data_IF_811235173018
#
_entry.id   IF_811235173018
#
_cell.length_a   1.000
_cell.length_b   1.000
_cell.length_c   1.000
_cell.angle_alpha   90.00
_cell.angle_beta   90.00
_cell.angle_gamma   90.00
#
_symmetry.space_group_name_H-M   'P 1'
#
loop_
_entity.id
_entity.type
_entity.pdbx_description
1 polymer ?
#
# COMPACT_ATOMS: atom_id res chain seq x y z
N UNK A 1 -10.40 46.05 -8.69
CA UNK A 1 -10.26 45.11 -6.98
C UNK A 1 -10.17 43.93 -8.14
N UNK A 2 -8.78 43.58 -7.33
CA UNK A 2 -8.20 42.57 -7.82
C UNK A 2 -8.08 41.49 -6.39
N UNK A 3 -8.70 40.48 -6.78
CA UNK A 3 -9.23 39.67 -5.58
C UNK A 3 -7.92 38.67 -5.27
N UNK A 4 -7.17 38.90 -4.65
CA UNK A 4 -5.98 37.86 -4.16
C UNK A 4 -6.27 37.04 -3.77
N UNK A 5 -5.89 35.88 -4.77
CA UNK A 5 -5.74 34.07 -3.93
C UNK A 5 -5.33 33.94 -2.70
N UNK A 6 -5.64 34.39 -1.53
CA UNK A 6 -4.70 34.05 -0.67
C UNK A 6 -3.96 32.24 -1.13
N UNK A 7 -2.96 32.31 -1.27
CA UNK A 7 -2.00 30.95 -1.17
C UNK A 7 -1.74 30.36 0.13
N UNK A 8 -2.42 29.12 0.42
CA UNK A 8 -2.09 28.72 2.03
C UNK A 8 -0.39 28.83 2.44
N UNK A 9 0.02 29.58 3.69
CA UNK A 9 1.19 29.84 4.10
C UNK A 9 2.18 28.61 3.85
N UNK A 10 3.30 28.60 3.21
CA UNK A 10 4.49 28.09 2.91
C UNK A 10 4.69 27.14 4.18
N UNK A 11 4.37 25.50 3.65
CA UNK A 11 4.87 25.20 5.78
C UNK A 11 6.05 24.65 5.93
N UNK A 12 6.48 25.40 6.86
CA UNK A 12 8.17 24.94 7.08
C UNK A 12 8.79 23.62 6.67
N UNK A 13 10.24 23.75 6.66
CA UNK A 13 10.79 22.72 5.78
C UNK A 13 10.42 21.73 7.41
N UNK A 14 11.24 21.92 8.18
CA UNK A 14 10.64 21.36 9.45
C UNK A 14 9.28 20.42 9.92
N UNK A 15 8.34 21.46 9.88
CA UNK A 15 6.71 20.80 9.76
C UNK A 15 6.45 19.66 8.40
N UNK A 16 6.94 19.95 7.01
CA UNK A 16 7.13 19.19 6.32
C UNK A 16 7.56 17.62 6.18
N UNK A 17 8.73 17.91 6.85
CA UNK A 17 9.67 16.77 7.21
C UNK A 17 8.86 15.60 8.49
N UNK A 18 8.57 16.44 9.24
CA UNK A 18 7.64 15.61 10.40
C UNK A 18 6.73 15.00 10.11
N UNK A 19 5.75 15.93 9.67
CA UNK A 19 4.32 15.15 9.07
C UNK A 19 4.99 13.91 8.39
N UNK A 20 6.14 13.68 7.20
CA UNK A 20 6.34 12.91 6.34
C UNK A 20 6.82 11.20 6.99
N UNK A 21 8.04 12.16 8.26
CA UNK A 21 7.65 11.32 9.38
C UNK A 21 6.52 10.38 10.20
N UNK A 22 5.99 11.15 10.61
CA UNK A 22 4.82 10.61 11.06
C UNK A 22 3.79 10.12 10.11
N UNK A 23 3.88 10.05 8.97
CA UNK A 23 3.13 8.94 8.12
C UNK A 23 4.10 7.78 8.09
N UNK A 24 5.31 7.74 7.84
CA UNK A 24 6.30 6.39 7.93
C UNK A 24 5.93 5.98 9.40
N UNK A 25 5.92 6.45 10.61
CA UNK A 25 5.80 6.03 11.53
C UNK A 25 4.13 5.26 11.79
N UNK A 26 3.43 5.94 11.43
CA UNK A 26 1.88 4.94 11.06
C UNK A 26 1.74 3.36 10.45
N UNK A 27 3.14 3.25 9.51
CA UNK A 27 2.86 2.16 9.02
C UNK A 27 4.10 1.56 9.48
N UNK A 28 4.83 1.64 10.06
CA UNK A 28 5.96 0.80 11.37
C UNK A 28 6.96 0.90 10.32
N UNK A 29 7.57 1.74 9.83
CA UNK A 29 8.94 1.84 8.85
C UNK A 29 9.69 3.31 8.73
N UNK A 30 10.75 3.57 8.78
CA UNK A 30 12.12 4.49 8.84
C UNK A 30 12.66 4.17 7.22
N UNK A 31 12.72 6.01 7.21
CA UNK A 31 13.68 5.73 5.94
C UNK A 31 15.24 6.47 6.14
N UNK A 32 16.04 6.67 5.32
CA UNK A 32 17.37 7.24 5.44
C UNK A 32 17.04 8.63 5.42
N UNK A 33 18.01 9.74 5.73
CA UNK A 33 17.61 11.47 4.93
C UNK A 33 17.33 11.24 3.88
N UNK A 34 18.31 10.67 2.86
CA UNK A 34 18.16 10.63 0.89
C UNK A 34 16.59 10.45 0.61
N UNK A 35 15.96 9.43 1.04
CA UNK A 35 15.13 9.02 0.95
C UNK A 35 13.83 9.13 1.50
N UNK A 36 13.77 10.08 2.46
CA UNK A 36 12.47 11.11 3.12
C UNK A 36 12.81 12.17 2.26
N UNK A 37 13.67 12.90 2.22
CA UNK A 37 14.06 13.59 1.40
C UNK A 37 13.26 13.87 -0.44
N UNK A 38 13.45 12.29 -1.07
CA UNK A 38 12.71 12.41 -2.21
C UNK A 38 11.10 12.18 -1.53
N UNK A 39 10.45 11.66 -0.96
CA UNK A 39 9.34 11.05 -0.92
C UNK A 39 8.85 12.12 0.27
N UNK A 40 9.33 13.19 0.18
CA UNK A 40 8.83 14.84 1.53
C UNK A 40 7.06 15.03 0.85
N UNK A 41 6.59 15.71 2.07
CA UNK A 41 4.97 16.16 1.52
C UNK A 41 5.52 17.73 1.56
N UNK A 42 4.77 18.15 0.27
CA UNK A 42 4.88 19.08 -0.04
C UNK A 42 5.65 19.43 -1.48
N UNK A 43 6.49 18.19 -1.70
CA UNK A 43 7.50 17.84 -3.08
C UNK A 43 8.89 17.43 -2.68
N UNK A 44 9.84 17.07 -3.29
CA UNK A 44 11.03 16.76 -2.70
C UNK A 44 11.62 17.64 -1.92
N UNK A 45 12.72 17.03 -1.41
CA UNK A 45 13.61 18.10 -0.73
C UNK A 45 15.14 17.57 -0.89
N UNK A 46 16.42 18.75 -0.64
CA UNK A 46 17.54 18.47 -0.20
C UNK A 46 17.89 17.39 1.13
N UNK A 47 18.97 16.48 0.60
CA UNK A 47 19.05 15.62 2.32
C UNK A 47 19.45 16.36 3.27
N UNK A 48 20.51 17.49 3.05
CA UNK A 48 20.71 18.31 3.96
C UNK A 48 19.71 19.18 4.60
N UNK A 49 18.74 19.54 3.60
CA UNK A 49 17.72 20.21 4.25
C UNK A 49 16.73 18.92 5.52
N UNK A 50 16.62 18.29 5.05
CA UNK A 50 15.83 17.08 6.04
C UNK A 50 17.16 16.70 7.30
N UNK A 51 18.52 17.03 7.10
CA UNK A 51 19.45 16.95 8.39
C UNK A 51 19.34 17.70 9.12
N UNK A 52 19.24 18.70 8.75
CA UNK A 52 19.07 20.51 9.22
C UNK A 52 17.77 20.43 9.90
N UNK A 53 16.29 19.96 9.07
CA UNK A 53 15.15 19.97 10.08
C UNK A 53 15.06 19.29 10.92
N UNK A 54 15.71 17.77 10.98
CA UNK A 54 15.89 16.65 12.13
C UNK A 54 16.68 17.17 13.47
N UNK A 55 17.99 17.91 12.97
CA UNK A 55 18.72 18.26 13.87
C UNK A 55 18.01 19.51 14.51
N UNK A 56 17.36 20.48 13.91
CA UNK A 56 16.74 21.37 14.86
C UNK A 56 15.35 20.92 15.26
N UNK A 57 14.75 19.53 15.70
CA UNK A 57 13.85 19.11 15.80
C UNK A 57 13.19 18.45 17.25
N UNK A 58 13.12 18.97 17.87
CA UNK A 58 13.04 18.36 19.14
C UNK A 58 12.77 16.90 19.70
N UNK A 59 11.66 16.57 18.48
CA UNK A 59 10.72 14.89 18.34
C UNK A 59 11.38 14.20 17.38
N UNK A 60 12.53 14.71 16.65
CA UNK A 60 13.09 13.86 15.67
C UNK A 60 14.72 13.71 16.13
N UNK A 61 14.73 12.57 15.58
CA UNK A 61 16.40 12.07 15.52
C UNK A 61 16.99 11.36 14.42
N UNK A 62 17.89 11.37 14.46
CA UNK A 62 18.73 9.61 13.43
C UNK A 62 19.09 8.35 14.39
N UNK A 63 18.71 7.30 13.78
CA UNK A 63 18.93 6.30 14.66
C UNK A 63 19.95 5.61 13.54
N UNK A 64 21.12 5.13 13.38
CA UNK A 64 21.77 3.94 12.85
C UNK A 64 21.52 4.67 11.42
N UNK A 65 21.44 5.95 10.48
CA UNK A 65 20.88 6.24 9.06
C UNK A 65 19.64 6.66 9.10
N UNK A 66 18.89 6.16 9.78
CA UNK A 66 17.37 5.75 9.94
C UNK A 66 16.81 7.35 10.61
N UNK A 67 15.39 8.26 10.09
CA UNK A 67 15.18 9.46 10.66
C UNK A 67 13.91 8.75 11.34
N UNK A 68 13.69 9.22 12.53
CA UNK A 68 12.55 8.57 13.39
C UNK A 68 12.05 9.86 14.28
N UNK A 69 11.02 9.34 14.44
CA UNK A 69 9.86 10.00 15.78
C UNK A 69 10.70 9.73 17.18
N UNK A 70 11.32 10.61 17.96
CA UNK A 70 11.65 10.01 19.38
C UNK A 70 10.94 9.03 19.73
N UNK A 71 9.55 9.50 20.05
CA UNK A 71 8.80 8.49 20.48
C UNK A 71 8.61 7.05 20.37
N UNK A 72 9.99 6.65 18.93
CA UNK A 72 9.54 5.60 18.21
C UNK A 72 10.81 4.81 18.52
N UNK A 73 11.44 5.74 19.70
CA UNK A 73 13.50 5.00 19.76
C UNK A 73 13.10 3.73 20.40
N UNK A 74 11.93 3.20 21.64
CA UNK A 74 11.95 2.37 21.59
C UNK A 74 12.08 0.50 20.47
N UNK A 75 11.30 1.23 19.52
CA UNK A 75 11.23 -0.06 18.33
C UNK A 75 12.19 0.23 17.32
N UNK A 76 12.98 1.29 17.23
CA UNK A 76 13.97 1.84 16.64
C UNK A 76 14.67 0.34 16.18
N UNK A 77 15.68 -0.54 16.72
CA UNK A 77 16.01 -1.26 16.30
C UNK A 77 15.53 -2.41 15.50
N UNK A 78 13.92 -2.54 16.00
CA UNK A 78 13.33 -3.35 15.00
C UNK A 78 12.65 -2.68 13.79
N UNK A 79 12.77 -1.33 13.64
CA UNK A 79 12.26 -0.77 12.13
C UNK A 79 14.12 -0.93 11.90
N UNK A 80 15.14 -0.89 12.39
CA UNK A 80 16.41 -0.42 11.40
C UNK A 80 16.39 -2.37 10.84
N UNK A 81 16.01 -3.42 11.87
CA UNK A 81 16.33 -4.67 11.15
C UNK A 81 15.32 -4.82 9.95
N UNK A 82 13.89 -4.24 9.97
CA UNK A 82 13.45 -4.76 9.05
C UNK A 82 13.91 -3.50 7.57
N UNK A 83 14.19 -2.98 7.84
CA UNK A 83 15.25 -2.06 6.29
C UNK A 83 16.04 -2.67 5.95
N UNK A 84 16.98 -3.27 6.83
CA UNK A 84 18.27 -4.05 6.41
C UNK A 84 17.81 -5.31 5.69
N UNK A 85 17.12 -6.14 6.37
CA UNK A 85 16.21 -7.59 5.60
C UNK A 85 15.18 -6.93 4.31
N UNK A 86 14.94 -5.45 4.68
CA UNK A 86 14.19 -5.49 3.22
C UNK A 86 15.32 -5.25 1.94
N UNK A 87 16.50 -4.66 2.26
CA UNK A 87 17.74 -4.51 1.20
C UNK A 87 17.64 -5.84 0.85
N UNK A 88 18.27 -7.09 1.62
CA UNK A 88 18.20 -8.15 1.29
C UNK A 88 17.35 -8.82 0.63
N UNK A 89 16.43 -8.83 0.72
CA UNK A 89 15.39 -9.87 0.97
C UNK A 89 14.29 -9.62 -0.74
N UNK A 90 14.15 -8.43 -0.94
CA UNK A 90 12.88 -7.98 -1.27
C UNK A 90 12.92 -8.12 -3.08
N UNK A 91 14.08 -7.94 -3.32
CA UNK A 91 14.30 -8.11 -4.62
C UNK A 91 13.47 -9.44 -5.57
N UNK A 92 13.79 -10.65 -4.48
CA UNK A 92 13.59 -12.10 -5.24
C UNK A 92 11.49 -12.17 -4.65
N UNK A 93 11.34 -11.10 -3.64
CA UNK A 93 10.03 -11.12 -3.91
C UNK A 93 9.00 -10.02 -4.55
N UNK A 94 9.83 -9.42 -5.33
CA UNK A 94 9.30 -8.46 -6.14
C UNK A 94 9.18 -9.37 -7.67
N UNK A 95 9.88 -9.64 -7.90
CA UNK A 95 10.22 -10.46 -9.12
C UNK A 95 8.92 -11.80 -9.15
N UNK A 96 8.83 -12.44 -7.72
CA UNK A 96 7.68 -13.07 -7.14
C UNK A 96 6.60 -12.85 -7.85
N UNK A 97 6.37 -11.40 -7.07
CA UNK A 97 4.93 -10.71 -7.31
C UNK A 97 5.15 -10.22 -8.50
N UNK A 98 5.54 -9.83 -9.65
CA UNK A 98 5.74 -9.64 -10.88
C UNK A 98 5.34 -10.79 -11.79
N UNK A 99 5.33 -12.07 -11.40
CA UNK A 99 5.07 -13.26 -12.11
C UNK A 99 3.55 -13.61 -11.56
N UNK A 100 3.26 -13.25 -10.63
CA UNK A 100 1.87 -13.63 -9.82
C UNK A 100 0.75 -12.40 -10.71
N UNK A 101 1.13 -10.88 -10.82
CA UNK A 101 0.19 -10.23 -11.12
C UNK A 101 0.70 -10.31 -12.90
N UNK A 102 1.03 -11.01 -13.79
CA UNK A 102 1.33 -11.11 -15.20
C UNK A 102 -0.32 -12.37 -14.87
N UNK A 103 0.07 -13.19 -14.36
CA UNK A 103 -0.97 -14.30 -13.69
C UNK A 103 -2.45 -13.58 -14.05
N UNK A 104 -2.22 -13.21 -12.55
CA UNK A 104 -3.62 -12.65 -12.56
C UNK A 104 -4.66 -11.39 -13.14
N UNK A 105 -3.10 -10.43 -13.90
CA UNK A 105 -4.48 -9.39 -14.90
C UNK A 105 -4.68 -10.22 -16.54
N UNK A 106 -3.70 -11.38 -16.46
CA UNK A 106 -4.40 -12.14 -17.99
C UNK A 106 -5.80 -13.27 -17.26
N UNK A 107 -5.74 -13.27 -16.23
CA UNK A 107 -6.57 -14.43 -15.50
C UNK A 107 -8.07 -13.63 -15.25
N UNK A 108 -7.87 -11.86 -14.88
CA UNK A 108 -9.20 -10.97 -14.41
C UNK A 108 -9.34 -9.61 -15.28
N UNK A 109 -9.84 -9.85 -16.62
CA UNK A 109 -9.59 -8.79 -17.51
C UNK A 109 -10.34 -7.47 -17.06
N UNK A 110 -10.75 -7.72 -15.70
CA UNK A 110 -11.84 -6.14 -15.43
C UNK A 110 -11.00 -5.78 -13.95
N UNK A 111 -9.52 -5.90 -14.18
CA UNK A 111 -8.72 -5.75 -13.15
C UNK A 111 -7.88 -4.16 -14.18
N UNK A 112 -8.18 -2.98 -13.72
CA UNK A 112 -7.30 -1.99 -14.81
C UNK A 112 -6.07 -1.58 -14.34
N UNK A 113 -5.20 -1.87 -13.11
CA UNK A 113 -4.37 -1.08 -12.48
C UNK A 113 -3.95 -2.21 -11.52
N UNK A 114 -2.88 -2.63 -10.96
CA UNK A 114 -2.25 -3.54 -10.17
C UNK A 114 -0.77 -2.67 -9.76
N UNK A 115 -0.88 -2.20 -8.02
CA UNK A 115 0.48 -1.71 -7.62
C UNK A 115 1.13 -2.67 -6.17
N UNK A 116 1.80 -2.85 -6.35
CA UNK A 116 2.60 -3.53 -5.11
C UNK A 116 2.55 -2.38 -3.84
N UNK A 117 2.16 -2.84 -2.87
CA UNK A 117 1.94 -2.07 -1.71
C UNK A 117 2.82 -2.30 -0.16
N UNK A 118 2.15 -1.98 0.62
CA UNK A 118 2.33 -1.88 2.02
C UNK A 118 3.85 -2.24 2.19
N UNK A 119 4.95 -3.07 3.27
CA UNK A 119 6.31 -3.45 3.52
C UNK A 119 6.76 -3.62 2.52
N UNK A 120 6.46 -4.71 1.16
CA UNK A 120 7.34 -4.76 -0.12
C UNK A 120 7.56 -2.90 -0.64
N UNK A 121 6.36 -2.59 -0.92
CA UNK A 121 6.64 -1.41 -1.59
C UNK A 121 7.28 -0.05 -0.82
N UNK A 122 7.15 0.17 0.29
CA UNK A 122 7.49 0.79 1.64
C UNK A 122 8.49 0.99 2.33
N UNK A 123 9.65 -0.05 1.77
CA UNK A 123 11.21 -0.77 2.45
C UNK A 123 11.13 -1.02 3.47
N UNK A 124 9.92 -1.70 4.34
CA UNK A 124 10.01 -2.66 5.31
C UNK A 124 9.70 -3.87 5.44
N UNK A 125 10.38 -4.37 4.11
CA UNK A 125 10.17 -5.87 3.86
C UNK A 125 10.52 -6.78 4.74
N UNK A 126 9.77 -8.40 5.37
CA UNK A 126 10.48 -9.23 5.59
C UNK A 126 9.99 -10.36 4.98
N UNK A 127 10.64 -11.76 4.84
CA UNK A 127 10.23 -12.78 4.32
C UNK A 127 9.44 -13.44 5.17
N UNK A 128 8.60 -13.15 6.24
CA UNK A 128 7.69 -13.37 7.07
C UNK A 128 6.41 -12.53 6.95
N UNK A 129 6.69 -12.16 5.72
CA UNK A 129 5.63 -10.57 5.49
C UNK A 129 4.29 -11.34 4.28
N UNK A 130 3.51 -10.71 4.04
CA UNK A 130 2.13 -11.40 2.75
C UNK A 130 2.67 -10.09 2.18
N UNK A 131 2.46 -10.21 0.79
CA UNK A 131 2.58 -8.90 -0.63
C UNK A 131 1.60 -8.39 -0.63
N UNK A 132 1.21 -7.20 -0.16
CA UNK A 132 -0.45 -6.41 -0.64
C UNK A 132 -0.05 -5.70 -1.61
N UNK A 133 -1.15 -5.65 -2.35
CA UNK A 133 -1.62 -5.00 -3.34
C UNK A 133 -2.59 -4.43 -3.53
N UNK A 134 -2.53 -3.45 -4.23
CA UNK A 134 -3.79 -2.39 -4.25
C UNK A 134 -4.18 -2.14 -5.63
N UNK A 135 -5.74 -2.24 -5.83
CA UNK A 135 -6.30 -3.13 -7.19
C UNK A 135 -7.05 -1.75 -7.93
N UNK A 136 -6.94 -1.48 -8.74
CA UNK A 136 -8.42 -0.78 -9.35
C UNK A 136 -9.23 -1.68 -10.58
N UNK A 137 -10.03 -1.95 -10.19
CA UNK A 137 -11.16 -2.89 -11.24
C UNK A 137 -12.65 -1.84 -11.58
N UNK A 138 -13.19 -2.47 -12.39
CA UNK A 138 -14.51 -2.05 -13.54
C UNK A 138 -15.27 -2.19 -12.34
N UNK A 139 -16.38 -1.45 -12.23
CA UNK A 139 -17.39 -1.60 -11.27
C UNK A 139 -18.33 -2.92 -11.13
N UNK A 140 -18.51 -3.09 -10.19
CA UNK A 140 -19.25 -4.14 -9.82
C UNK A 140 -18.13 -5.72 -10.22
N UNK A 141 -17.24 -5.37 -9.41
CA UNK A 141 -16.39 -6.25 -9.83
C UNK A 141 -14.83 -6.45 -8.44
N UNK A 142 -15.36 -5.69 -7.71
CA UNK A 142 -14.66 -5.88 -6.54
C UNK A 142 -14.38 -7.06 -5.58
N UNK A 143 -15.36 -7.67 -4.88
CA UNK A 143 -15.42 -9.15 -4.13
C UNK A 143 -14.70 -10.22 -5.53
N UNK A 144 -15.21 -9.96 -6.92
CA UNK A 144 -14.94 -10.87 -7.32
C UNK A 144 -13.31 -10.59 -7.55
N UNK A 145 -12.26 -9.65 -7.75
CA UNK A 145 -11.42 -9.43 -7.68
C UNK A 145 -10.61 -10.38 -6.46
N UNK A 146 -11.15 -9.49 -5.39
CA UNK A 146 -10.46 -9.99 -4.26
C UNK A 146 -10.77 -11.42 -4.21
N UNK A 147 -11.75 -12.49 -4.14
CA UNK A 147 -11.67 -13.83 -4.51
C UNK A 147 -10.72 -14.32 -5.81
N UNK A 148 -10.69 -13.99 -6.80
CA UNK A 148 -9.65 -14.29 -8.08
C UNK A 148 -8.22 -13.89 -7.09
N UNK A 149 -7.84 -13.11 -6.72
CA UNK A 149 -5.90 -12.74 -5.98
C UNK A 149 -6.01 -14.13 -4.74
N UNK A 150 -7.42 -14.31 -3.73
CA UNK A 150 -6.95 -15.33 -2.96
C UNK A 150 -6.96 -17.06 -3.45
N UNK A 151 -7.72 -16.86 -4.54
CA UNK A 151 -7.55 -18.36 -5.09
C UNK A 151 -6.58 -18.70 -5.73
N UNK A 152 -5.88 -17.76 -6.81
CA UNK A 152 -4.07 -17.27 -7.38
C UNK A 152 -3.21 -17.54 -6.22
N UNK A 153 -3.38 -16.89 -5.27
CA UNK A 153 -2.75 -16.57 -4.40
C UNK A 153 -2.15 -18.10 -3.04
N UNK A 154 -3.62 -18.68 -3.36
CA UNK A 154 -3.45 -20.19 -2.71
C UNK A 154 -2.65 -20.84 -3.64
N UNK A 155 -3.12 -20.83 -4.84
CA UNK A 155 -2.19 -21.55 -5.72
C UNK A 155 -1.14 -21.49 -5.83
N UNK A 156 -0.88 -20.13 -5.62
CA UNK A 156 0.80 -20.04 -6.05
C UNK A 156 1.87 -20.27 -4.82
N UNK A 157 1.13 -20.20 -3.33
CA UNK A 157 1.41 -20.46 -2.34
C UNK A 157 1.59 -22.04 -1.76
N UNK A 158 0.86 -22.81 -2.51
CA UNK A 158 1.24 -23.82 -2.76
C UNK A 158 2.45 -24.70 -3.20
N UNK A 159 2.91 -23.60 -4.54
CA UNK A 159 4.30 -23.83 -5.26
C UNK A 159 5.73 -23.62 -4.14
N UNK A 160 5.09 -22.64 -2.82
CA UNK A 160 5.57 -21.98 -2.40
C UNK A 160 6.09 -22.23 -0.89
N UNK A 161 5.61 -23.58 -0.23
CA UNK A 161 5.21 -24.04 1.18
C UNK A 161 6.33 -23.80 2.27
N UNK A 162 7.80 -24.03 1.75
CA UNK A 162 8.87 -23.69 2.32
C UNK A 162 8.95 -22.07 2.78
N UNK A 163 8.64 -21.37 2.70
CA UNK A 163 8.19 -19.54 2.97
C UNK A 163 8.05 -19.71 4.72
N UNK A 164 9.00 -19.19 4.85
CA UNK A 164 9.07 -18.54 6.71
C UNK A 164 7.34 -17.83 6.61
N UNK A 165 6.73 -17.79 8.17
CA UNK A 165 5.60 -17.53 8.50
C UNK A 165 5.48 -16.72 9.61
N UNK A 166 5.31 -15.69 9.40
CA UNK A 166 5.18 -15.09 11.41
C UNK A 166 4.12 -16.16 12.41
N UNK A 167 4.36 -16.45 13.55
CA UNK A 167 3.35 -17.11 14.62
C UNK A 167 1.51 -16.38 14.73
N UNK A 168 2.13 -15.07 14.26
CA UNK A 168 0.79 -14.03 14.34
C UNK A 168 -0.49 -14.40 13.17
N UNK A 169 0.43 -14.85 12.09
CA UNK A 169 -0.30 -14.67 10.26
C UNK A 169 -0.18 -16.03 10.33
N UNK A 170 -0.27 -17.18 10.97
CA UNK A 170 0.12 -18.50 10.88
C UNK A 170 -1.65 -19.01 10.49
N UNK A 171 -1.33 -19.84 8.87
CA UNK A 171 -3.02 -20.40 8.77
C UNK A 171 -2.76 -21.81 8.72
N UNK A 172 -4.17 -22.52 9.10
CA UNK A 172 -3.74 -24.37 9.05
C UNK A 172 -3.40 -24.18 7.80
N UNK A 173 -3.89 -24.07 6.64
CA UNK A 173 -3.91 -24.78 5.32
C UNK A 173 -2.43 -24.21 4.58
N UNK A 174 -2.39 -22.90 4.11
CA UNK A 174 -1.18 -22.57 3.38
C UNK A 174 -0.64 -21.20 4.19
N UNK A 175 1.09 -21.26 3.94
CA UNK A 175 1.16 -19.76 3.97
C UNK A 175 0.55 -18.73 3.39
N UNK A 176 -0.33 -17.58 3.22
CA UNK A 176 -0.83 -16.27 2.87
C UNK A 176 0.61 -15.74 2.10
N UNK A 177 0.55 -15.54 0.90
CA UNK A 177 1.70 -14.73 0.29
C UNK A 177 1.44 -13.64 -0.28
N UNK A 178 -0.03 -13.50 -1.03
CA UNK A 178 -0.26 -12.29 -1.87
C UNK A 178 -1.82 -11.76 -1.15
N UNK A 179 -2.20 -10.67 -0.61
CA UNK A 179 -3.17 -9.90 -0.08
C UNK A 179 -3.63 -8.64 -1.27
N UNK A 180 -4.64 -8.74 -1.21
CA UNK A 180 -5.20 -7.28 -2.19
C UNK A 180 -5.48 -6.47 -0.31
N UNK A 181 -4.98 -5.04 -0.16
CA UNK A 181 -4.90 -4.49 0.78
C UNK A 181 -6.05 -3.31 0.36
N UNK A 182 -6.01 -2.28 -0.87
CA UNK A 182 -7.08 -2.15 -1.30
C UNK A 182 -7.21 -2.24 -2.68
N UNK A 183 -8.97 -2.34 -2.61
CA UNK A 183 -9.39 -2.66 -4.26
C UNK A 183 -10.75 -1.40 -4.38
N UNK A 184 -9.92 -0.61 -5.45
CA UNK A 184 -10.59 0.43 -5.63
C UNK A 184 -11.58 0.45 -6.97
N UNK A 185 -12.84 0.03 -7.04
CA UNK A 185 -13.74 0.16 -8.21
C UNK A 185 -13.69 1.52 -9.20
N UNK A 186 -14.07 1.95 -10.56
CA UNK A 186 -13.85 2.99 -11.40
C UNK A 186 -14.86 4.15 -10.91
N UNK A 187 -15.95 3.87 -9.86
CA UNK A 187 -16.59 4.91 -9.39
C UNK A 187 -16.03 5.27 -8.29
N UNK A 188 -15.39 5.02 -7.45
CA UNK A 188 -14.74 5.69 -6.10
C UNK A 188 -13.45 6.62 -6.36
N UNK A 189 -12.95 6.54 -7.18
CA UNK A 189 -11.97 7.34 -7.64
C UNK A 189 -12.15 8.38 -8.42
N UNK A 190 -13.35 8.47 -8.89
CA UNK A 190 -13.76 9.99 -9.88
C UNK A 190 -15.15 10.46 -9.39
N UNK A 191 -14.39 11.39 -8.36
CA UNK A 191 -13.43 11.66 -7.00
C UNK A 191 -13.55 10.53 -6.49
N UNK A 192 -11.92 10.57 -5.29
CA UNK A 192 -11.83 9.69 -4.67
C UNK A 192 -13.16 10.29 -3.39
N UNK A 193 -13.62 9.76 -2.62
CA UNK A 193 -14.07 10.05 -1.26
C UNK A 193 -12.98 10.56 -0.45
N UNK A 194 -11.94 10.56 -0.22
CA UNK A 194 -11.03 10.28 0.68
C UNK A 194 -9.87 10.75 -0.25
N UNK A 195 -8.82 12.20 0.34
CA UNK A 195 -8.07 12.53 -0.83
C UNK A 195 -6.65 13.59 0.35
N UNK A 196 -6.89 12.76 1.66
CA UNK A 196 -5.94 13.00 2.45
C UNK A 196 -4.58 12.53 2.44
N UNK A 197 -3.56 12.95 3.74
CA UNK A 197 -2.48 12.79 2.86
C UNK A 197 -2.16 11.45 3.68
N UNK A 198 -2.71 10.61 4.11
CA UNK A 198 -2.07 8.63 4.47
C UNK A 198 -2.83 8.34 2.87
N UNK A 199 -3.91 9.23 2.33
CA UNK A 199 -4.02 8.46 1.01
C UNK A 199 -3.66 8.98 -0.19
N UNK A 200 -2.58 9.72 -0.18
CA UNK A 200 -1.65 10.48 -1.04
C UNK A 200 -0.79 9.94 -1.07
N UNK A 201 -0.47 9.50 0.41
CA UNK A 201 0.76 8.71 0.86
C UNK A 201 1.07 7.39 0.06
N UNK A 202 -0.19 7.00 0.24
CA UNK A 202 -0.71 5.62 -0.47
C UNK A 202 0.14 5.20 -1.68
N UNK A 203 -0.47 6.03 -2.57
CA UNK A 203 -0.39 6.17 -3.81
C UNK A 203 1.22 6.91 -3.99
N UNK A 204 1.49 7.40 -3.10
CA UNK A 204 3.06 7.61 -3.51
C UNK A 204 4.13 6.42 -3.06
N UNK A 205 3.94 5.63 -2.00
CA UNK A 205 4.36 4.57 -1.40
C UNK A 205 4.36 3.51 -2.79
N UNK A 206 3.02 3.29 -3.16
CA UNK A 206 2.52 2.54 -3.68
C UNK A 206 3.34 2.01 -5.36
N UNK A 207 4.07 0.93 -5.54
CA UNK A 207 4.76 0.50 -6.81
C UNK A 207 3.54 0.55 -7.95
N UNK A 208 3.52 1.03 -9.01
CA UNK A 208 2.61 0.74 -9.96
C UNK A 208 3.23 -0.34 -10.58
N UNK A 209 2.84 -2.09 -10.84
CA UNK A 209 3.68 -2.63 -12.10
C UNK A 209 2.07 -3.27 -13.29
N UNK A 210 1.53 -2.32 -13.18
CA UNK A 210 0.76 -2.15 -14.67
C UNK A 210 -0.69 -1.82 -14.38
N UNK A 211 -0.70 -0.91 -15.68
CA UNK A 211 -2.31 -0.39 -15.92
C UNK A 211 -1.73 0.84 -15.83
N UNK A 212 -1.17 1.99 -15.92
CA UNK A 212 -0.26 3.42 -15.54
C UNK A 212 -1.44 4.20 -16.00
N UNK A 213 -2.50 3.65 -17.22
CA UNK A 213 -3.50 4.54 -17.53
C UNK A 213 -4.53 4.86 -16.48
N UNK A 214 -4.54 3.68 -15.41
CA UNK A 214 -5.60 4.08 -14.59
C UNK A 214 -5.35 4.50 -13.48
N UNK A 215 -3.82 4.56 -13.30
CA UNK A 215 -3.06 5.68 -12.21
C UNK A 215 -3.47 7.01 -12.64
N UNK A 216 -3.12 7.03 -13.77
CA UNK A 216 -3.04 8.76 -14.41
C UNK A 216 -4.39 9.27 -14.48
N UNK A 217 -5.75 8.26 -15.04
CA UNK A 217 -6.84 8.51 -14.09
C UNK A 217 -7.64 9.26 -12.78
N UNK A 218 -6.55 8.45 -11.77
CA UNK A 218 -7.03 8.74 -10.80
C UNK A 218 -6.14 9.89 -10.33
N UNK A 219 -5.03 9.93 -10.99
CA UNK A 219 -4.64 11.52 -10.49
C UNK A 219 -4.73 12.79 -10.84
N UNK A 220 -5.42 12.25 -12.49
CA UNK A 220 -6.35 13.34 -13.00
C UNK A 220 -7.65 13.88 -12.21
N UNK A 221 -8.26 13.00 -12.16
CA UNK A 221 -9.17 12.95 -11.68
C UNK A 221 -9.46 13.76 -9.63
N UNK A 222 -8.16 13.66 -8.92
CA UNK A 222 -7.73 14.05 -7.95
C UNK A 222 -6.74 14.55 -7.75
N UNK A 223 -6.66 16.33 -7.69
CA UNK A 223 -5.57 16.92 -8.19
C UNK A 223 -5.21 17.42 -6.47
N UNK A 224 -5.76 17.13 -5.68
CA UNK A 224 -5.39 17.47 -4.65
C UNK A 224 -4.39 16.37 -3.82
N UNK A 225 -4.20 15.23 -4.68
CA UNK A 225 -3.23 13.83 -4.35
C UNK A 225 -2.04 14.69 -4.61
N UNK A 226 -1.86 15.49 -5.64
CA UNK A 226 -0.39 16.28 -6.35
C UNK A 226 -0.30 17.21 -5.43
N UNK A 227 -1.07 17.86 -5.13
CA UNK A 227 -1.00 18.85 -3.52
C UNK A 227 -0.06 18.35 -2.52
N UNK A 228 -0.51 17.31 -1.91
CA UNK A 228 -0.26 16.44 -1.32
C UNK A 228 1.56 16.18 -1.63
N UNK A 229 1.92 15.47 -2.68
CA UNK A 229 2.92 15.09 -2.37
C UNK A 229 3.50 15.66 -4.51
N UNK A 230 3.66 16.43 -4.71
CA UNK A 230 3.87 16.99 -6.24
C UNK A 230 4.60 15.46 -6.89
N UNK A 231 5.89 14.93 -6.51
CA UNK A 231 6.32 14.43 -7.33
C UNK A 231 5.76 13.09 -7.60
N UNK A 232 4.68 12.72 -7.18
CA UNK A 232 3.84 11.90 -8.07
C UNK A 232 3.56 11.83 -9.36
N UNK A 233 3.31 13.35 -9.53
CA UNK A 233 3.24 13.16 -10.98
C UNK A 233 4.43 12.53 -12.35
N UNK A 234 5.06 12.54 -11.66
CA UNK A 234 6.92 12.05 -12.40
C UNK A 234 7.26 10.81 -12.11
N UNK A 235 6.72 9.95 -10.80
CA UNK A 235 7.13 8.84 -10.17
C UNK A 235 7.50 8.07 -11.28
N UNK A 236 8.78 7.93 -10.76
CA UNK A 236 9.38 6.58 -11.96
C UNK A 236 8.19 5.21 -11.96
N UNK A 237 8.44 4.57 -13.00
CA UNK A 237 7.66 3.09 -12.53
C UNK A 237 8.62 1.89 -12.77
N UNK A 238 9.47 1.57 -12.42
CA UNK A 238 10.67 0.62 -12.65
C UNK A 238 10.20 -0.62 -13.17
N UNK A 239 9.18 -1.41 -12.69
CA UNK A 239 8.62 -2.26 -12.83
C UNK A 239 7.17 -2.84 -13.89
N UNK A 240 7.29 -1.63 -15.08
CA UNK A 240 5.79 -1.78 -15.61
C UNK A 240 5.73 -3.27 -16.22
N UNK A 241 4.71 -3.95 -16.26
CA UNK A 241 4.53 -5.27 -17.09
C UNK A 241 3.44 -4.70 -18.31
N UNK A 242 4.01 -5.05 -19.51
CA UNK A 242 3.18 -5.11 -20.22
C UNK A 242 1.99 -5.84 -20.50
N UNK A 243 0.96 -5.42 -21.26
CA UNK A 243 -0.25 -5.95 -21.86
C UNK A 243 -0.59 -7.65 -22.11
N UNK A 244 -0.57 -8.66 -21.37
CA UNK A 244 -0.43 -10.20 -21.84
C UNK A 244 -2.10 -10.02 -22.70
N UNK A 245 -2.37 -11.29 -23.61
CA UNK A 245 -3.23 -11.99 -23.81
C UNK A 245 -4.46 -11.90 -22.58
N UNK A 246 -5.11 -11.52 -22.18
CA UNK A 246 -6.54 -12.04 -21.51
C UNK A 246 -7.41 -12.37 -21.73
N UNK A 247 -8.14 -12.98 -20.70
CA UNK A 247 -9.28 -13.56 -20.80
C UNK A 247 -10.79 -12.89 -21.39
N UNK A 248 -11.58 -13.35 -21.97
CA UNK A 248 -12.90 -12.26 -22.44
C UNK A 248 -13.48 -11.54 -21.05
N UNK A 249 -13.44 -10.15 -21.28
CA UNK A 249 -14.66 -9.90 -19.94
C UNK A 249 -15.73 -10.52 -19.74
N UNK A 250 -16.37 -11.03 -20.60
CA UNK A 250 -18.13 -11.66 -21.05
C UNK A 250 -17.91 -13.23 -19.77
N UNK A 251 -16.69 -13.98 -19.28
CA UNK A 251 -16.61 -14.67 -18.52
C UNK A 251 -16.89 -14.36 -17.33
N UNK A 252 -16.47 -13.07 -17.34
CA UNK A 252 -16.55 -12.38 -16.04
C UNK A 252 -17.92 -11.33 -15.41
N UNK A 253 -18.97 -11.83 -15.67
CA UNK A 253 -20.09 -10.97 -15.75
C UNK A 253 -20.53 -10.92 -14.29
N UNK A 254 -20.81 -9.05 -14.22
CA UNK A 254 -21.26 -8.00 -12.52
C UNK A 254 -21.77 -9.33 -12.11
N UNK A 255 -22.72 -9.83 -12.32
CA UNK A 255 -23.84 -10.97 -11.67
C UNK A 255 -22.70 -12.14 -10.92
N UNK A 256 -21.45 -12.07 -10.81
CA UNK A 256 -20.56 -12.85 -10.10
C UNK A 256 -20.13 -11.98 -8.85
N UNK A 257 -20.29 -10.96 -8.59
CA UNK A 257 -19.87 -10.09 -7.95
C UNK A 257 -20.68 -10.34 -6.42
N UNK A 258 -21.72 -10.40 -6.33
CA UNK A 258 -22.63 -10.80 -5.19
C UNK A 258 -22.76 -12.17 -4.60
N UNK A 259 -22.69 -13.53 -5.37
CA UNK A 259 -21.66 -14.70 -4.44
C UNK A 259 -20.01 -14.50 -4.10
N UNK A 260 -19.72 -13.44 -5.43
CA UNK A 260 -17.82 -13.43 -4.46
C UNK A 260 -18.38 -12.96 -3.17
N UNK A 261 -18.80 -11.77 -2.83
CA UNK A 261 -18.98 -10.95 -1.78
C UNK A 261 -19.28 -11.90 -0.54
N UNK A 262 -20.73 -12.90 -0.70
CA UNK A 262 -20.93 -13.68 0.37
C UNK A 262 -19.59 -15.15 0.75
N UNK A 263 -18.69 -15.41 -0.40
CA UNK A 263 -17.48 -16.57 -0.49
C UNK A 263 -16.70 -15.61 0.46
N UNK A 264 -16.33 -14.20 -0.03
CA UNK A 264 -15.13 -13.59 0.57
C UNK A 264 -15.65 -13.04 1.95
N UNK A 265 -16.78 -12.43 2.59
CA UNK A 265 -17.46 -12.54 3.43
C UNK A 265 -17.20 -13.92 4.44
N UNK A 266 -17.59 -14.77 3.90
CA UNK A 266 -17.20 -16.08 4.72
C UNK A 266 -15.60 -16.22 5.40
N UNK A 267 -14.95 -16.10 4.33
CA UNK A 267 -13.26 -16.40 4.52
C UNK A 267 -13.27 -15.68 5.35
N UNK A 268 -13.36 -14.19 5.30
CA UNK A 268 -13.34 -12.95 6.11
C UNK A 268 -13.40 -12.99 7.59
N UNK A 269 -14.79 -13.68 7.96
CA UNK A 269 -14.97 -14.03 8.97
C UNK A 269 -14.34 -15.13 9.99
N UNK A 270 -14.18 -16.35 9.01
CA UNK A 270 -13.59 -17.71 9.34
C UNK A 270 -12.37 -17.17 9.69
N UNK A 271 -11.51 -16.43 9.40
CA UNK A 271 -10.12 -15.11 9.67
C UNK A 271 -10.41 -14.71 10.61
N UNK A 272 -11.13 -14.15 11.16
CA UNK A 272 -11.31 -13.46 12.21
C UNK A 272 -11.83 -14.15 13.85
N UNK A 273 -12.65 -14.98 13.44
CA UNK A 273 -13.10 -16.12 14.13
C UNK A 273 -11.29 -16.89 14.83
N UNK A 274 -10.40 -17.23 13.78
CA UNK A 274 -9.09 -18.29 14.01
C UNK A 274 -8.34 -17.25 14.60
N UNK A 275 -8.63 -15.64 14.51
CA UNK A 275 -7.68 -14.92 15.51
C UNK A 275 -8.45 -14.25 16.72
N UNK A 276 -9.41 -14.56 17.27
CA UNK A 276 -10.23 -14.32 18.57
C UNK A 276 -9.36 -14.41 19.25
N UNK A 277 -8.37 -14.89 20.15
CA UNK A 277 -7.82 -15.04 21.34
C UNK A 277 -6.72 -14.39 20.91
N UNK A 278 -5.98 -13.36 19.95
CA UNK A 278 -4.67 -12.67 19.73
C UNK A 278 -5.52 -11.11 19.40
N UNK A 279 -5.35 -10.52 20.50
CA UNK A 279 -6.00 -8.54 20.80
C UNK A 279 -4.71 -7.88 19.59
N UNK A 280 -3.26 -8.48 19.69
CA UNK A 280 -2.86 -7.78 18.77
C UNK A 280 -3.13 -7.70 17.16
N UNK A 281 -3.60 -9.12 16.81
CA UNK A 281 -4.10 -9.35 15.69
C UNK A 281 -5.28 -8.47 15.29
N UNK A 282 -6.18 -8.64 16.01
CA UNK A 282 -7.43 -7.78 16.05
C UNK A 282 -7.01 -6.59 15.65
N UNK A 283 -6.49 -5.85 17.25
CA UNK A 283 -5.76 -4.24 16.63
C UNK A 283 -5.50 -3.78 15.64
N UNK A 284 -4.33 -4.52 14.78
CA UNK A 284 -3.42 -4.38 13.35
C UNK A 284 -4.82 -4.68 12.32
N UNK A 285 -5.74 -5.52 12.56
CA UNK A 285 -6.84 -5.48 12.08
C UNK A 285 -7.79 -4.14 11.71
N UNK A 286 -8.13 -3.94 12.78
CA UNK A 286 -9.50 -2.98 12.93
C UNK A 286 -8.23 -1.26 12.21
N UNK A 287 -6.84 -0.83 13.01
CA UNK A 287 -6.03 0.02 12.32
C UNK A 287 -6.60 -0.08 10.67
N UNK A 288 -5.93 -1.11 9.95
CA UNK A 288 -5.77 -1.25 8.40
C UNK A 288 -7.11 -1.61 7.85
N UNK A 289 -8.45 -1.42 8.90
CA UNK A 289 -9.77 -1.14 8.17
C UNK A 289 -9.76 0.39 8.33
N UNK A 290 -9.63 0.86 9.62
CA UNK A 290 -9.76 2.84 9.65
C UNK A 290 -9.22 3.44 8.44
N UNK A 291 -7.86 2.88 8.10
CA UNK A 291 -7.00 3.55 7.11
C UNK A 291 -7.55 3.24 5.83
N UNK A 292 -8.20 2.34 5.68
CA UNK A 292 -8.82 2.35 4.33
C UNK A 292 -10.38 2.47 4.49
N UNK A 293 -11.12 2.79 5.10
CA UNK A 293 -12.50 3.88 5.09
C UNK A 293 -12.68 5.07 3.64
N UNK A 294 -13.50 5.18 3.28
CA UNK A 294 -14.47 4.13 2.91
C UNK A 294 -14.66 2.96 2.76
N UNK A 295 -12.97 2.60 1.83
CA UNK A 295 -12.88 1.48 1.05
C UNK A 295 -12.88 0.26 1.47
N UNK A 296 -13.14 0.09 3.01
CA UNK A 296 -13.02 -1.23 3.43
C UNK A 296 -13.86 -2.27 2.32
N UNK A 297 -13.54 -3.44 2.82
CA UNK A 297 -14.09 -4.25 1.97
C UNK A 297 -15.24 -5.34 1.88
N UNK A 298 -14.67 -5.45 3.89
CA UNK A 298 -15.77 -5.52 4.34
C UNK A 298 -15.82 -5.19 5.87
N UNK A 299 -17.29 -4.58 6.10
CA UNK A 299 -17.50 -4.08 7.05
C UNK A 299 -17.86 -5.42 8.46
N UNK A 300 -17.27 -5.18 9.55
CA UNK A 300 -18.65 -5.89 10.87
C UNK A 300 -19.70 -4.02 10.92
N UNK A 301 -20.88 -5.41 10.12
CA UNK A 301 -22.21 -5.09 10.50
C UNK A 301 -22.10 -5.49 12.27
#
# INVERSE_FOLDING_TARGET
MAVGSLGAPATSTANRVRRTVALLRRRGFAVTPSRLAAMCLGGPLSEAEVRWAVAASPNLTTFEDLVLDRDALSDAGSIRSRAVGHTAESGAYVAMTLDFVRTLVAAAPFIRSVSIAGSLASGGFRPSDDVDLNLIVDDGHRHLAYVVVNVLGLAHAMRHRAKPVDDLTRRPLAPRLMTANLILERSQYLPLQRDDEDMAFEFLIGEPVFGLEAIAEVLDANPVLLEHFPQLAGKPVPFAIERRRRLPKSLFPRILDPPARALGQAAWRYMQWTRRHRPEALARVAYVRSTMRPYTLFDAS
#
